data_IF_845965388137
#
_entry.id   IF_845965388137
#
_cell.length_a   1.000
_cell.length_b   1.000
_cell.length_c   1.000
_cell.angle_alpha   90.00
_cell.angle_beta   90.00
_cell.angle_gamma   90.00
#
_symmetry.space_group_name_H-M   'P 1'
#
loop_
_entity.id
_entity.type
_entity.pdbx_description
1 polymer ?
#
# COMPACT_ATOMS: atom_id res chain seq x y z
N UNK A 1 13.14 -10.29 -37.80
CA UNK A 1 12.37 -10.31 -36.52
C UNK A 1 12.18 -8.87 -35.43
N UNK A 2 11.96 -7.85 -35.91
CA UNK A 2 11.23 -6.40 -35.49
C UNK A 2 10.09 -6.32 -35.67
N UNK A 3 9.35 -6.33 -36.12
CA UNK A 3 7.75 -6.63 -35.88
C UNK A 3 7.14 -7.10 -34.92
N UNK A 4 7.40 -8.19 -34.51
CA UNK A 4 6.57 -8.44 -33.43
C UNK A 4 7.13 -7.67 -32.07
N UNK A 5 8.65 -7.01 -32.38
CA UNK A 5 9.22 -6.00 -30.79
C UNK A 5 8.56 -4.93 -30.97
N UNK A 6 7.70 -3.96 -31.94
CA UNK A 6 7.64 -2.91 -32.14
C UNK A 6 5.60 -3.15 -31.74
N UNK A 7 5.35 -4.11 -32.14
CA UNK A 7 4.07 -4.43 -31.60
C UNK A 7 3.57 -4.46 -30.16
N UNK A 8 4.49 -5.19 -29.38
CA UNK A 8 4.72 -5.41 -28.07
C UNK A 8 4.95 -4.17 -27.44
N UNK A 9 6.07 -3.69 -27.82
CA UNK A 9 6.18 -2.13 -27.37
C UNK A 9 5.17 -1.21 -27.18
N UNK A 10 4.13 -1.02 -28.10
CA UNK A 10 2.81 -0.53 -28.25
C UNK A 10 2.02 -0.79 -26.97
N UNK A 11 1.84 -1.99 -27.70
CA UNK A 11 0.42 -2.81 -26.23
C UNK A 11 1.22 -2.71 -24.82
N UNK A 12 1.96 -2.18 -24.61
CA UNK A 12 2.94 -2.34 -23.27
C UNK A 12 2.93 -0.44 -23.15
N UNK A 13 3.18 0.20 -23.79
CA UNK A 13 3.27 1.53 -23.43
C UNK A 13 1.47 1.92 -23.42
N UNK A 14 0.68 1.28 -24.54
CA UNK A 14 -0.88 1.82 -24.32
C UNK A 14 -1.83 1.14 -22.89
N UNK A 15 -1.10 0.21 -22.60
CA UNK A 15 -1.70 -0.86 -21.42
C UNK A 15 -1.67 0.26 -19.91
N UNK A 16 0.16 0.88 -20.13
CA UNK A 16 1.05 1.31 -19.21
C UNK A 16 -0.14 2.93 -18.99
N UNK A 17 -0.12 3.70 -20.39
CA UNK A 17 -1.11 4.73 -20.41
C UNK A 17 -2.50 4.74 -19.68
N UNK A 18 -2.93 3.73 -20.32
CA UNK A 18 -4.59 3.47 -19.99
C UNK A 18 -4.18 3.28 -18.22
N UNK A 19 -3.75 2.03 -17.66
CA UNK A 19 -3.52 1.75 -16.15
C UNK A 19 -3.18 3.31 -15.76
N UNK A 20 -2.11 3.83 -15.97
CA UNK A 20 -2.07 5.76 -15.81
C UNK A 20 -2.69 6.52 -15.51
N UNK A 21 -3.51 6.88 -16.73
CA UNK A 21 -5.14 7.43 -17.19
C UNK A 21 -5.95 6.79 -16.08
N UNK A 22 -6.30 6.19 -15.70
CA UNK A 22 -7.42 5.25 -14.94
C UNK A 22 -6.86 5.36 -13.13
N UNK A 23 -5.68 5.22 -12.94
CA UNK A 23 -5.52 5.72 -12.20
C UNK A 23 -6.07 7.41 -11.67
N UNK A 24 -5.21 7.75 -12.52
CA UNK A 24 -5.74 9.57 -12.59
C UNK A 24 -7.00 9.89 -12.28
N UNK A 25 -7.72 9.55 -12.95
CA UNK A 25 -9.33 9.35 -13.28
C UNK A 25 -9.73 8.70 -12.23
N UNK A 26 -9.25 8.07 -11.49
CA UNK A 26 -10.03 7.35 -10.22
C UNK A 26 -10.21 8.79 -9.41
N UNK A 27 -8.74 9.22 -9.29
CA UNK A 27 -8.76 10.45 -8.45
C UNK A 27 -9.36 11.80 -8.58
N UNK A 28 -9.37 12.21 -10.30
CA UNK A 28 -10.12 13.13 -9.86
C UNK A 28 -11.94 13.07 -10.23
N UNK A 29 -12.58 11.83 -10.32
CA UNK A 29 -14.16 11.50 -9.99
C UNK A 29 -14.50 11.91 -8.80
N UNK A 30 -13.67 11.80 -8.00
CA UNK A 30 -14.04 11.47 -6.73
C UNK A 30 -13.72 13.18 -6.15
N UNK A 31 -12.78 13.83 -6.81
CA UNK A 31 -12.85 15.51 -6.23
C UNK A 31 -14.28 16.01 -6.74
N UNK A 32 -14.63 15.57 -7.92
CA UNK A 32 -16.29 16.14 -8.63
C UNK A 32 -17.79 15.52 -7.95
N UNK A 33 -17.08 14.66 -7.12
CA UNK A 33 -18.74 14.27 -6.74
C UNK A 33 -18.73 14.31 -4.98
N UNK A 34 -18.07 15.07 -4.56
CA UNK A 34 -17.80 15.78 -3.15
C UNK A 34 -19.45 16.97 -3.15
N UNK A 35 -20.19 16.64 -2.68
CA UNK A 35 -21.29 17.44 -2.50
C UNK A 35 -21.22 18.47 -1.25
N UNK A 36 -21.37 19.71 -1.91
CA UNK A 36 -21.05 21.17 -1.21
C UNK A 36 -22.34 20.66 -0.34
N UNK A 37 -21.96 20.68 1.44
CA UNK A 37 -22.31 20.83 2.56
C UNK A 37 -21.87 20.35 3.71
N UNK A 38 -21.26 21.22 4.77
CA UNK A 38 -22.15 21.47 6.03
C UNK A 38 -21.66 20.44 7.06
N UNK A 39 -21.00 20.20 7.95
CA UNK A 39 -21.01 19.92 9.29
C UNK A 39 -20.21 19.18 9.82
N UNK A 40 -19.50 19.80 10.63
CA UNK A 40 -18.55 19.64 11.31
C UNK A 40 -18.26 18.46 12.27
N UNK A 41 -18.11 17.40 11.79
CA UNK A 41 -17.81 15.66 12.50
C UNK A 41 -16.34 15.20 11.52
N UNK A 42 -16.40 15.77 10.38
CA UNK A 42 -15.33 14.89 9.28
C UNK A 42 -13.65 15.61 9.14
N UNK A 43 -12.85 16.25 10.01
CA UNK A 43 -12.07 16.80 9.49
C UNK A 43 -10.44 15.95 10.49
N UNK A 44 -10.82 14.70 10.30
CA UNK A 44 -9.58 13.76 11.11
C UNK A 44 -8.92 13.63 9.71
N UNK A 45 -8.00 13.92 9.80
CA UNK A 45 -6.66 13.48 8.63
C UNK A 45 -5.85 12.84 8.92
N UNK A 46 -5.55 11.48 8.65
CA UNK A 46 -4.88 10.25 9.01
C UNK A 46 -3.92 10.30 8.25
N UNK A 47 -2.90 9.73 8.53
CA UNK A 47 -1.38 9.52 7.50
C UNK A 47 -0.77 8.02 7.14
N UNK A 48 -1.00 8.00 5.98
CA UNK A 48 -0.33 6.72 5.08
C UNK A 48 0.81 6.13 5.74
N UNK A 49 0.55 5.18 6.93
CA UNK A 49 1.71 4.47 7.53
C UNK A 49 3.04 3.78 6.36
N UNK A 50 2.31 3.29 5.04
CA UNK A 50 3.30 3.46 4.37
C UNK A 50 3.75 4.43 3.26
N UNK A 51 2.89 5.13 2.57
CA UNK A 51 3.30 5.77 1.64
C UNK A 51 3.44 7.58 2.13
N UNK A 52 2.87 7.96 3.70
CA UNK A 52 2.88 9.04 4.23
C UNK A 52 1.82 10.08 3.79
N UNK A 53 1.60 9.63 2.93
CA UNK A 53 0.16 10.20 2.31
C UNK A 53 -1.08 11.22 3.23
N UNK A 54 -1.59 12.19 3.17
CA UNK A 54 -2.48 12.40 4.47
C UNK A 54 -3.80 12.35 3.10
N UNK A 55 -4.61 11.82 3.86
CA UNK A 55 -6.15 11.36 3.72
C UNK A 55 -6.92 11.61 4.31
N UNK A 56 -8.70 11.96 4.40
CA UNK A 56 -9.36 12.11 5.37
C UNK A 56 -9.63 10.10 5.90
N UNK A 57 -9.60 10.03 7.19
CA UNK A 57 -10.04 9.43 7.82
C UNK A 57 -11.48 8.65 7.60
N UNK A 58 -12.00 8.82 6.52
CA UNK A 58 -13.10 7.85 6.77
C UNK A 58 -13.09 7.35 5.09
N UNK A 59 -11.89 7.59 4.07
CA UNK A 59 -11.18 6.78 3.18
C UNK A 59 -10.04 5.77 3.24
N UNK A 60 -10.25 6.24 4.42
CA UNK A 60 -8.60 5.51 5.32
C UNK A 60 -8.93 3.97 6.02
N UNK A 61 -8.50 2.77 5.00
CA UNK A 61 -8.39 1.43 5.78
C UNK A 61 -7.53 1.66 7.07
N UNK A 62 -8.25 1.27 8.28
CA UNK A 62 -8.03 1.15 9.51
C UNK A 62 -7.19 -0.82 9.70
N UNK A 63 -5.92 -0.75 10.22
CA UNK A 63 -5.43 -1.89 10.32
C UNK A 63 -4.68 -2.11 11.56
N UNK A 64 -5.04 -2.63 12.74
CA UNK A 64 -3.63 -2.70 14.10
C UNK A 64 -3.32 -1.53 14.32
N UNK A 65 -4.28 -0.09 14.35
CA UNK A 65 -3.77 1.28 14.77
C UNK A 65 -2.90 1.97 13.82
N UNK A 66 -2.75 1.34 12.98
CA UNK A 66 -2.11 2.18 11.43
C UNK A 66 -2.93 2.26 10.44
N UNK A 67 -3.21 3.49 9.49
CA UNK A 67 -3.99 4.08 8.54
C UNK A 67 -3.25 4.15 7.25
N UNK A 68 -4.10 3.50 6.53
CA UNK A 68 -3.78 3.13 5.44
C UNK A 68 -4.77 3.60 3.96
N UNK A 69 -4.24 4.06 2.77
CA UNK A 69 -4.84 4.97 1.51
C UNK A 69 -5.51 3.37 0.68
N UNK A 70 -4.56 2.77 0.77
CA UNK A 70 -5.26 1.56 -0.04
C UNK A 70 -5.17 0.23 0.54
N UNK A 71 -5.67 -0.68 0.47
CA UNK A 71 -5.79 -2.56 0.11
C UNK A 71 -4.34 -2.70 0.13
N UNK A 72 -3.58 -2.35 -1.15
CA UNK A 72 -2.10 -2.83 -1.43
C UNK A 72 -1.27 -2.33 -0.82
N UNK A 73 -1.47 -1.02 -0.05
CA UNK A 73 -0.35 -0.57 0.93
C UNK A 73 -0.67 -1.00 2.16
N UNK A 74 -1.65 -1.40 2.78
CA UNK A 74 -1.74 -2.31 3.92
C UNK A 74 -1.20 -3.53 3.50
N UNK A 75 -1.41 -4.33 2.25
CA UNK A 75 -0.75 -5.84 2.14
C UNK A 75 0.29 -5.52 2.22
N UNK A 76 1.51 -4.94 1.53
CA UNK A 76 2.72 -4.81 1.55
C UNK A 76 3.44 -4.65 2.84
N UNK A 77 2.47 -3.08 3.40
CA UNK A 77 2.96 -2.58 4.90
C UNK A 77 3.22 -4.48 5.97
N UNK A 78 2.10 -5.07 5.90
CA UNK A 78 1.87 -6.51 6.63
C UNK A 78 3.48 -7.61 6.40
N UNK A 79 3.50 -7.48 4.86
CA UNK A 79 4.56 -8.33 4.34
C UNK A 79 5.60 -8.20 5.16
N UNK A 80 5.82 -7.09 5.07
CA UNK A 80 7.55 -6.38 5.51
C UNK A 80 7.25 -6.93 6.89
N UNK A 81 6.42 -6.92 8.09
CA UNK A 81 6.38 -6.65 9.19
C UNK A 81 6.71 -8.41 9.73
N UNK A 82 6.25 -9.24 8.69
CA UNK A 82 6.01 -10.63 8.62
C UNK A 82 7.15 -11.38 8.75
N UNK A 83 7.80 -10.64 7.90
CA UNK A 83 9.23 -10.98 7.28
C UNK A 83 10.23 -10.91 8.51
N UNK A 84 10.53 -9.66 8.95
CA UNK A 84 11.03 -9.37 10.74
C UNK A 84 10.29 -10.08 11.88
N UNK A 85 9.45 -10.40 11.92
CA UNK A 85 9.04 -11.50 12.99
C UNK A 85 9.44 -12.87 13.02
N UNK A 86 9.79 -12.80 11.29
CA UNK A 86 9.95 -14.66 11.49
C UNK A 86 11.51 -14.59 11.81
N UNK A 87 11.91 -13.43 11.24
CA UNK A 87 13.95 -13.36 11.66
C UNK A 87 13.98 -13.66 13.24
N UNK A 88 13.73 -12.42 13.76
CA UNK A 88 13.50 -12.54 15.16
C UNK A 88 13.75 -13.43 15.97
N UNK A 89 12.54 -14.65 15.53
CA UNK A 89 12.32 -15.65 15.69
C UNK A 89 13.63 -16.92 16.42
N UNK A 90 13.52 -16.64 14.40
CA UNK A 90 14.69 -17.69 14.13
C UNK A 90 15.97 -17.38 14.79
N UNK A 91 16.42 -15.99 14.98
CA UNK A 91 17.57 -15.18 15.83
C UNK A 91 17.31 -16.21 17.39
N UNK A 92 16.09 -15.56 18.36
CA UNK A 92 15.68 -16.33 19.24
C UNK A 92 15.93 -17.87 19.38
N UNK A 93 15.63 -18.67 18.59
CA UNK A 93 15.46 -19.75 18.72
C UNK A 93 16.70 -20.56 18.09
N UNK A 94 17.90 -19.69 17.45
CA UNK A 94 19.38 -20.08 17.63
C UNK A 94 20.10 -20.19 18.68
N UNK A 95 20.02 -18.88 19.45
CA UNK A 95 19.94 -18.63 21.07
C UNK A 95 19.95 -19.45 22.02
N UNK A 96 18.85 -19.94 22.06
CA UNK A 96 17.70 -20.74 22.85
C UNK A 96 18.93 -22.14 22.76
N UNK A 97 19.36 -22.43 21.72
CA UNK A 97 19.48 -23.35 20.82
C UNK A 97 20.92 -23.86 21.23
N UNK A 98 21.61 -22.59 21.65
CA UNK A 98 22.84 -22.24 21.62
C UNK A 98 23.23 -22.96 22.89
N UNK A 99 22.59 -22.27 23.82
CA UNK A 99 22.79 -21.99 25.26
C UNK A 99 22.54 -23.63 25.75
N UNK A 100 21.69 -24.35 25.48
CA UNK A 100 21.64 -25.75 25.26
C UNK A 100 22.91 -26.48 25.42
N UNK A 101 23.19 -26.42 24.24
CA UNK A 101 24.33 -27.24 23.72
C UNK A 101 25.85 -26.99 24.85
N UNK A 102 26.28 -25.75 25.73
CA UNK A 102 26.55 -25.32 26.39
C UNK A 102 26.73 -25.92 27.89
N UNK A 103 25.79 -26.22 28.14
CA UNK A 103 25.34 -26.69 29.56
C UNK A 103 25.30 -28.63 29.89
#
# INVERSE_FOLDING_TARGET
MNLLLIRLIIFAVLFFAGLKLYRMYREWKLDREGPQQEGDQGNRMVRCSWCQVHLPEEDALRERGDWFCSGDHRDKYLAERKEEQKEEKKEEQKEENKQERDD
#
